data_IF_619711090898
#
_entry.id   IF_619711090898
#
_cell.length_a   1.000
_cell.length_b   1.000
_cell.length_c   1.000
_cell.angle_alpha   90.00
_cell.angle_beta   90.00
_cell.angle_gamma   90.00
#
_symmetry.space_group_name_H-M   'P 1'
#
loop_
_entity.id
_entity.type
_entity.pdbx_description
1 polymer ?
#
# COMPACT_ATOMS: atom_id res chain seq x y z
N UNK A 1 65.02 37.03 9.23
CA UNK A 1 64.67 35.92 9.54
C UNK A 1 63.17 35.86 10.35
N UNK A 2 62.40 35.28 10.51
CA UNK A 2 60.75 35.90 10.91
C UNK A 2 60.55 34.77 11.95
N UNK A 3 60.65 34.77 13.12
CA UNK A 3 60.10 33.82 14.17
C UNK A 3 58.51 33.65 14.17
N UNK A 4 58.18 32.53 13.40
CA UNK A 4 56.57 32.16 14.00
C UNK A 4 56.56 31.70 15.23
N UNK A 5 55.40 32.39 15.81
CA UNK A 5 55.11 32.20 17.47
C UNK A 5 54.65 30.71 17.32
N UNK A 6 55.00 30.22 18.63
CA UNK A 6 54.45 29.23 18.59
C UNK A 6 53.00 28.82 18.67
N UNK A 7 52.34 29.89 19.42
CA UNK A 7 50.77 29.86 19.68
C UNK A 7 50.30 30.22 18.31
N UNK A 8 50.49 30.53 17.35
CA UNK A 8 49.95 30.25 15.77
C UNK A 8 49.35 29.18 15.50
N UNK A 9 50.53 27.86 15.60
CA UNK A 9 50.39 26.54 15.47
C UNK A 9 49.68 25.53 16.59
N UNK A 10 49.42 26.39 17.80
CA UNK A 10 48.55 25.75 18.69
C UNK A 10 47.23 26.15 18.57
N UNK A 11 46.37 27.69 18.11
CA UNK A 11 45.82 27.76 17.80
C UNK A 11 44.90 27.07 16.42
N UNK A 12 45.95 27.49 15.44
CA UNK A 12 45.18 26.51 14.00
C UNK A 12 45.26 25.06 14.68
N UNK A 13 46.10 24.22 15.78
CA UNK A 13 46.15 22.79 15.71
C UNK A 13 44.06 22.64 16.40
N UNK A 14 43.98 23.60 17.38
CA UNK A 14 42.86 23.46 17.75
C UNK A 14 41.54 23.87 17.15
N UNK A 15 41.55 25.08 15.82
CA UNK A 15 40.73 25.29 15.01
C UNK A 15 40.69 24.02 14.33
N UNK A 16 41.66 23.22 13.65
CA UNK A 16 41.54 22.27 12.75
C UNK A 16 40.95 20.85 13.68
N UNK A 17 40.75 21.05 14.88
CA UNK A 17 40.25 20.16 15.94
C UNK A 17 38.76 20.40 16.30
N UNK A 18 38.56 21.46 16.05
CA UNK A 18 37.12 21.92 16.19
C UNK A 18 36.39 22.12 15.23
N UNK A 19 37.37 22.24 13.88
CA UNK A 19 36.22 22.15 12.44
C UNK A 19 36.27 20.54 11.79
N UNK A 20 37.17 19.95 12.80
CA UNK A 20 36.79 17.96 12.37
C UNK A 20 35.66 17.66 13.16
N UNK A 21 35.29 18.10 14.19
CA UNK A 21 34.49 17.62 15.39
C UNK A 21 33.08 18.28 14.78
N UNK A 22 33.16 19.18 14.55
CA UNK A 22 31.94 20.25 13.90
C UNK A 22 31.11 19.17 12.34
N UNK A 23 32.39 19.16 11.51
CA UNK A 23 32.17 18.26 10.43
C UNK A 23 31.47 17.08 10.91
N UNK A 24 31.98 15.97 11.93
CA UNK A 24 32.00 15.04 12.07
C UNK A 24 30.45 15.19 12.73
N UNK A 25 30.14 16.14 13.42
CA UNK A 25 28.63 16.64 13.90
C UNK A 25 27.95 16.61 12.98
N UNK A 26 28.04 17.43 11.58
CA UNK A 26 26.99 17.62 10.34
C UNK A 26 27.05 16.44 9.72
N UNK A 27 28.04 16.17 9.50
CA UNK A 27 28.10 14.41 8.90
C UNK A 27 26.86 13.55 9.40
N UNK A 28 27.00 13.08 10.45
CA UNK A 28 25.93 12.53 11.76
C UNK A 28 24.61 13.32 11.51
N UNK A 29 24.63 14.37 11.56
CA UNK A 29 23.16 14.95 11.59
C UNK A 29 22.38 14.70 10.13
N UNK A 30 23.07 14.96 9.12
CA UNK A 30 22.92 14.83 7.71
C UNK A 30 22.70 13.69 7.58
N UNK A 31 23.11 12.26 7.69
CA UNK A 31 23.21 10.76 7.83
C UNK A 31 21.84 10.43 8.72
N UNK A 32 21.65 10.95 9.97
CA UNK A 32 20.60 11.03 10.26
C UNK A 32 18.68 11.40 9.55
N UNK A 33 19.48 12.79 8.69
CA UNK A 33 17.85 13.28 8.00
C UNK A 33 18.33 12.40 7.13
N UNK A 34 18.96 12.23 6.48
CA UNK A 34 18.59 11.08 5.28
C UNK A 34 17.88 9.17 5.43
N UNK A 35 18.44 8.97 6.83
CA UNK A 35 17.53 7.86 7.02
C UNK A 35 16.59 8.10 7.42
N UNK A 36 15.93 9.37 8.04
CA UNK A 36 14.81 9.38 8.64
C UNK A 36 13.94 9.57 7.48
N UNK A 37 14.29 10.11 6.05
CA UNK A 37 13.81 10.78 4.92
C UNK A 37 13.45 9.49 4.09
N UNK A 38 14.56 8.52 3.71
CA UNK A 38 14.42 6.91 3.48
C UNK A 38 13.67 6.11 3.79
N UNK A 39 12.98 6.37 5.46
CA UNK A 39 12.30 5.67 6.06
C UNK A 39 10.79 6.27 5.74
N UNK A 40 10.74 7.73 5.35
CA UNK A 40 9.60 8.01 5.32
C UNK A 40 8.78 7.75 3.75
N UNK A 41 9.97 7.54 2.75
CA UNK A 41 9.87 7.04 1.37
C UNK A 41 9.37 5.74 1.32
N UNK A 42 9.73 4.77 1.81
CA UNK A 42 9.66 3.41 2.51
C UNK A 42 8.24 3.24 2.69
N UNK A 43 7.94 4.21 3.78
CA UNK A 43 6.67 3.73 3.73
C UNK A 43 5.73 4.49 3.45
N UNK A 44 5.75 5.63 2.49
CA UNK A 44 4.60 6.06 1.43
C UNK A 44 4.66 5.41 0.56
N UNK A 45 5.95 4.56 -0.32
CA UNK A 45 5.80 3.77 -1.08
C UNK A 45 4.95 2.22 -0.79
N UNK A 46 4.89 1.98 0.11
CA UNK A 46 4.21 0.55 0.35
C UNK A 46 2.57 0.87 0.61
N UNK A 47 1.98 2.08 1.36
CA UNK A 47 1.17 2.09 1.55
C UNK A 47 0.00 2.69 -0.01
N UNK A 48 0.87 3.45 -0.84
CA UNK A 48 0.55 3.57 -2.18
C UNK A 48 0.78 2.00 -2.70
N UNK A 49 1.26 1.67 -2.72
CA UNK A 49 1.39 -0.16 -3.63
C UNK A 49 -0.17 -0.70 -2.84
N UNK A 50 -0.37 -0.92 -1.55
CA UNK A 50 -1.02 -1.58 -1.14
C UNK A 50 -2.93 -1.11 -1.43
N UNK A 51 -2.91 0.57 -0.99
CA UNK A 51 -4.39 1.29 -2.12
C UNK A 51 -4.57 0.79 -3.43
N UNK A 52 -3.39 1.02 -4.26
CA UNK A 52 -3.17 0.47 -5.63
C UNK A 52 -3.48 -0.84 -5.81
N UNK A 53 -3.28 -2.07 -4.97
CA UNK A 53 -3.24 -3.23 -5.23
C UNK A 53 -5.19 -2.92 -4.64
N UNK A 54 -5.54 -2.40 -3.83
CA UNK A 54 -6.70 -2.66 -3.12
C UNK A 54 -8.13 -1.97 -3.83
N UNK A 55 -7.28 -0.95 -4.82
CA UNK A 55 -8.38 -0.71 -5.92
C UNK A 55 -8.49 -1.47 -7.12
N UNK A 56 -7.09 -1.76 -7.77
CA UNK A 56 -7.50 -3.11 -9.00
C UNK A 56 -7.98 -4.12 -8.95
N UNK A 57 -7.71 -4.81 -7.08
CA UNK A 57 -8.57 -6.12 -6.75
C UNK A 57 -10.35 -5.88 -6.81
N UNK A 58 -10.21 -4.75 -6.22
CA UNK A 58 -11.89 -4.10 -5.79
C UNK A 58 -12.35 -4.05 -7.50
N UNK A 59 -11.96 -2.88 -8.22
CA UNK A 59 -12.40 -2.33 -9.79
C UNK A 59 -12.62 -3.93 -10.72
N UNK A 60 -11.36 -4.73 -10.85
CA UNK A 60 -11.63 -5.72 -11.26
C UNK A 60 -12.67 -6.54 -11.19
N UNK A 61 -12.70 -6.76 -9.74
CA UNK A 61 -13.66 -7.82 -9.22
C UNK A 61 -15.12 -7.99 -9.34
N UNK A 62 -15.16 -5.91 -9.43
CA UNK A 62 -16.97 -5.68 -9.67
C UNK A 62 -17.27 -5.49 -11.48
N UNK A 63 -15.94 -5.40 -12.11
CA UNK A 63 -16.16 -5.55 -13.37
C UNK A 63 -16.31 -6.49 -14.06
N UNK A 64 -15.58 -7.66 -13.50
CA UNK A 64 -16.02 -9.23 -14.20
C UNK A 64 -17.59 -9.70 -13.48
N UNK A 65 -17.95 -9.04 -12.79
CA UNK A 65 -19.04 -9.87 -11.47
C UNK A 65 -20.41 -8.62 -11.84
N UNK A 66 -20.08 -7.91 -12.70
CA UNK A 66 -21.03 -6.95 -13.02
C UNK A 66 -22.16 -7.22 -14.15
N UNK A 67 -23.36 -7.22 -13.59
CA UNK A 67 -24.57 -7.73 -15.01
C UNK A 67 -25.52 -6.55 -14.35
N UNK A 68 -25.51 -5.63 -15.73
CA UNK A 68 -26.84 -5.01 -15.69
C UNK A 68 -27.83 -5.90 -16.90
N UNK A 69 -29.00 -5.59 -16.32
CA UNK A 69 -30.37 -6.00 -17.26
C UNK A 69 -31.86 -5.13 -16.71
N UNK A 70 -32.16 -5.38 -17.79
CA UNK A 70 -33.60 -4.50 -17.68
C UNK A 70 -34.95 -4.96 -17.18
N UNK A 71 -35.24 -4.71 -15.89
CA UNK A 71 -36.75 -5.65 -15.46
C UNK A 71 -37.91 -5.33 -16.46
N UNK A 72 -38.72 -6.31 -15.74
CA UNK A 72 -39.91 -6.01 -16.20
C UNK A 72 -41.25 -5.09 -16.26
N UNK A 73 -40.28 -3.67 -15.59
CA UNK A 73 -40.76 -2.58 -15.45
C UNK A 73 -39.98 -1.20 -16.27
N UNK A 74 -39.32 -2.14 -17.47
CA UNK A 74 -38.36 -1.27 -17.99
C UNK A 74 -37.13 -0.43 -17.40
N UNK A 75 -36.86 -0.83 -16.46
CA UNK A 75 -35.89 -0.23 -15.65
C UNK A 75 -34.07 -1.11 -15.75
N UNK A 76 -33.54 0.06 -16.09
CA UNK A 76 -31.94 -0.49 -15.86
C UNK A 76 -32.00 -1.02 -14.08
N UNK A 77 -31.37 -2.58 -14.25
CA UNK A 77 -31.36 -2.77 -13.03
C UNK A 77 -29.41 -2.96 -12.71
N UNK A 78 -28.92 -3.18 -11.63
CA UNK A 78 -27.19 -3.47 -11.86
C UNK A 78 -27.14 -4.69 -10.61
N UNK A 79 -26.74 -6.05 -10.08
CA UNK A 79 -26.20 -6.89 -9.59
C UNK A 79 -24.87 -7.15 -9.98
N UNK A 80 -24.50 -7.62 -9.37
CA UNK A 80 -23.18 -8.54 -8.78
C UNK A 80 -22.90 -9.47 -8.45
N UNK A 81 -22.50 -10.38 -8.88
CA UNK A 81 -22.45 -11.88 -8.63
C UNK A 81 -21.17 -11.71 -8.18
N UNK A 82 -21.24 -13.07 -6.73
CA UNK A 82 -20.73 -13.56 -6.16
C UNK A 82 -19.35 -14.52 -6.55
N UNK A 83 -20.11 -15.18 -6.98
CA UNK A 83 -20.02 -16.87 -8.07
C UNK A 83 -20.03 -16.62 -9.25
N UNK A 84 -19.71 -17.36 -10.02
CA UNK A 84 -19.97 -17.65 -11.42
C UNK A 84 -20.90 -18.87 -11.31
N UNK A 85 -21.10 -19.73 -10.34
CA UNK A 85 -22.36 -20.53 -10.02
C UNK A 85 -23.66 -19.64 -9.62
N UNK A 86 -23.49 -18.37 -8.77
CA UNK A 86 -24.75 -17.95 -8.66
C UNK A 86 -25.63 -17.09 -9.60
N UNK A 87 -23.66 -16.51 -11.12
CA UNK A 87 -24.66 -16.21 -11.85
C UNK A 87 -25.20 -17.22 -12.88
N UNK A 88 -24.91 -18.32 -13.05
CA UNK A 88 -25.53 -19.33 -13.84
C UNK A 88 -27.06 -19.39 -13.74
N UNK A 89 -27.13 -19.45 -12.31
CA UNK A 89 -28.69 -19.92 -11.49
C UNK A 89 -29.65 -18.42 -12.05
N UNK A 90 -29.21 -17.88 -12.08
CA UNK A 90 -29.62 -16.61 -12.45
C UNK A 90 -29.87 -15.99 -13.68
N UNK A 91 -29.18 -16.46 -14.64
CA UNK A 91 -29.40 -16.79 -15.98
C UNK A 91 -28.61 -15.18 -16.19
N UNK A 92 -27.57 -14.91 -15.76
CA UNK A 92 -26.70 -13.55 -15.86
C UNK A 92 -25.45 -14.20 -16.70
N UNK A 93 -25.16 -12.77 -17.65
CA UNK A 93 -23.69 -13.28 -18.49
C UNK A 93 -22.93 -12.65 -17.97
N UNK A 94 -22.47 -13.27 -16.90
CA UNK A 94 -20.74 -12.10 -16.77
C UNK A 94 -19.49 -12.82 -17.40
N UNK A 95 -18.19 -12.66 -16.81
CA UNK A 95 -16.95 -13.32 -17.34
C UNK A 95 -17.06 -13.98 -16.21
N UNK A 96 -16.74 -13.95 -15.01
CA UNK A 96 -16.85 -14.33 -13.81
C UNK A 96 -16.94 -13.92 -12.70
N UNK A 97 -17.23 -14.87 -11.37
CA UNK A 97 -18.14 -14.18 -10.11
C UNK A 97 -16.33 -13.73 -9.79
N UNK A 98 -17.41 -12.15 -9.27
CA UNK A 98 -16.37 -10.94 -8.69
C UNK A 98 -15.60 -11.55 -6.96
N UNK A 99 -15.87 -12.45 -6.25
CA UNK A 99 -14.84 -13.29 -5.76
C UNK A 99 -13.74 -14.12 -6.39
N UNK A 100 -14.23 -14.90 -7.37
CA UNK A 100 -13.27 -15.84 -7.83
C UNK A 100 -11.89 -14.82 -8.38
N UNK A 101 -12.43 -14.06 -9.64
CA UNK A 101 -11.51 -12.61 -9.76
C UNK A 101 -10.68 -12.03 -9.43
N UNK A 102 -11.59 -11.47 -7.92
CA UNK A 102 -10.57 -10.98 -6.99
C UNK A 102 -9.44 -11.77 -6.51
N UNK A 103 -10.10 -13.21 -6.73
CA UNK A 103 -8.79 -13.81 -5.75
C UNK A 103 -7.78 -14.36 -6.97
N UNK A 104 -8.05 -14.03 -7.94
CA UNK A 104 -6.90 -14.41 -9.22
C UNK A 104 -6.14 -13.07 -9.39
N UNK A 105 -6.63 -11.58 -9.29
CA UNK A 105 -6.36 -10.44 -8.90
C UNK A 105 -5.37 -10.26 -7.79
N UNK A 106 -5.53 -11.00 -6.52
CA UNK A 106 -4.94 -10.69 -5.72
C UNK A 106 -3.62 -11.91 -5.60
N UNK A 107 -3.56 -12.96 -6.15
CA UNK A 107 -2.83 -14.03 -6.66
C UNK A 107 -1.74 -13.03 -7.43
N UNK A 108 -2.41 -12.64 -8.58
CA UNK A 108 -1.22 -11.71 -9.39
C UNK A 108 -0.69 -10.47 -8.85
N UNK A 109 -1.14 -10.06 -7.89
CA UNK A 109 -0.32 -8.66 -7.13
C UNK A 109 0.64 -9.10 -5.73
N UNK A 110 -0.17 -10.28 -5.29
CA UNK A 110 0.16 -10.18 -4.19
C UNK A 110 1.90 -10.27 -4.14
N UNK A 111 2.61 -11.02 -4.85
CA UNK A 111 4.36 -10.86 -5.24
C UNK A 111 4.79 -9.18 -5.11
N UNK A 112 4.13 -8.15 -5.81
CA UNK A 112 4.19 -6.74 -5.17
C UNK A 112 4.12 -6.26 -4.80
N UNK A 113 3.37 -6.56 -3.63
CA UNK A 113 3.61 -6.16 -1.92
C UNK A 113 4.23 -7.03 -1.10
N UNK A 114 4.78 -8.86 -1.38
CA UNK A 114 5.38 -9.47 -0.95
C UNK A 114 6.95 -9.66 -0.76
N UNK A 115 7.15 -8.58 -2.05
CA UNK A 115 8.52 -8.49 -1.84
C UNK A 115 9.01 -7.35 -0.84
N UNK A 116 8.17 -6.92 -0.29
CA UNK A 116 8.17 -5.57 0.98
C UNK A 116 7.32 -6.12 2.09
N UNK A 117 6.73 -6.72 2.02
CA UNK A 117 5.45 -7.32 3.63
C UNK A 117 6.30 -8.40 3.76
N UNK A 118 6.74 -8.87 4.87
CA UNK A 118 6.26 -9.83 5.56
C UNK A 118 5.27 -10.40 5.28
N UNK A 119 3.67 -10.35 5.41
CA UNK A 119 2.48 -10.78 5.54
C UNK A 119 1.91 -9.88 4.42
N UNK A 120 1.09 -10.20 3.41
CA UNK A 120 0.42 -9.57 3.00
C UNK A 120 -1.33 -10.45 2.89
N UNK A 121 -2.64 -9.61 3.43
CA UNK A 121 -3.65 -10.89 3.05
C UNK A 121 -4.62 -9.92 2.58
N UNK A 122 -5.57 -10.68 1.29
CA UNK A 122 -6.78 -10.05 1.36
C UNK A 122 -7.74 -9.97 1.83
N UNK A 123 -8.09 -9.88 2.75
CA UNK A 123 -9.39 -10.12 3.58
C UNK A 123 -10.83 -9.05 3.02
N UNK A 124 -11.40 -10.23 2.29
CA UNK A 124 -12.93 -9.87 1.56
C UNK A 124 -13.94 -10.10 2.69
N UNK A 125 -13.78 -8.66 3.38
CA UNK A 125 -14.09 -7.89 4.89
C UNK A 125 -15.12 -8.55 4.68
N UNK A 126 -15.03 -9.37 5.86
CA UNK A 126 -16.69 -10.70 6.42
C UNK A 126 -18.03 -10.30 5.61
N UNK A 127 -18.46 -10.88 5.27
CA UNK A 127 -20.24 -11.21 5.48
C UNK A 127 -21.09 -10.51 4.70
N UNK A 128 -21.48 -10.64 3.25
CA UNK A 128 -22.98 -10.76 3.37
C UNK A 128 -23.94 -9.99 3.42
N UNK A 129 -23.78 -9.00 3.31
CA UNK A 129 -24.52 -7.45 3.07
C UNK A 129 -25.19 -7.85 1.81
N UNK A 130 -25.87 -9.16 1.32
CA UNK A 130 -26.51 -9.06 -0.17
C UNK A 130 -26.72 -7.59 -0.50
N UNK A 131 -27.38 -6.60 0.05
CA UNK A 131 -27.74 -5.86 -0.37
C UNK A 131 -26.38 -4.78 -0.90
N UNK A 132 -25.15 -4.85 -0.69
CA UNK A 132 -23.95 -4.01 -1.25
C UNK A 132 -23.97 -5.31 -2.91
N UNK A 133 -23.90 -6.41 -2.75
CA UNK A 133 -23.99 -6.69 -3.74
C UNK A 133 -25.40 -6.64 -5.55
N UNK A 134 -26.47 -6.53 -4.55
CA UNK A 134 -27.78 -6.01 -5.23
C UNK A 134 -27.55 -4.54 -5.74
N UNK A 135 -26.64 -3.52 -5.44
CA UNK A 135 -26.07 -2.37 -5.77
C UNK A 135 -24.93 -2.41 -6.55
N UNK A 136 -24.57 -3.79 -6.54
CA UNK A 136 -22.84 -4.07 -7.64
C UNK A 136 -22.24 -3.32 -6.92
N UNK A 137 -22.14 -3.13 -5.53
CA UNK A 137 -21.11 -3.06 -4.55
C UNK A 137 -19.83 -4.07 -4.55
N UNK A 138 -18.50 -3.78 -4.92
CA UNK A 138 -17.37 -4.95 -4.35
C UNK A 138 -17.07 -3.59 -3.08
N UNK A 139 -16.09 -4.67 -1.93
CA UNK A 139 -15.46 -4.07 -1.06
C UNK A 139 -14.44 -5.06 -1.01
N UNK A 140 -12.77 -4.58 -0.79
CA UNK A 140 -11.85 -5.10 -0.40
C UNK A 140 -10.91 -4.45 0.67
N UNK A 141 -10.35 -5.47 1.72
CA UNK A 141 -9.35 -5.12 2.88
C UNK A 141 -8.09 -5.62 2.23
N UNK A 142 -7.05 -4.65 2.11
CA UNK A 142 -5.33 -5.33 1.81
C UNK A 142 -5.22 -4.82 3.08
N UNK A 143 -4.75 -6.11 3.63
CA UNK A 143 -3.46 -5.73 4.68
C UNK A 143 -2.35 -6.34 4.30
N UNK A 144 -1.13 -5.36 4.79
CA UNK A 144 0.24 -5.69 4.62
C UNK A 144 1.19 -5.67 6.24
N UNK A 145 2.03 -6.25 6.69
CA UNK A 145 2.61 -6.18 7.74
C UNK A 145 4.19 -6.24 7.06
N UNK A 146 4.99 -4.92 7.60
CA UNK A 146 6.63 -4.79 6.81
C UNK A 146 7.19 -4.76 8.11
N UNK A 147 8.52 -5.95 8.63
CA UNK A 147 9.26 -5.51 9.40
C UNK A 147 10.62 -4.50 8.76
N UNK A 148 10.63 -3.44 9.67
CA UNK A 148 11.64 -2.69 9.32
C UNK A 148 12.85 -2.29 10.15
N UNK A 149 14.15 -2.68 10.00
CA UNK A 149 14.93 -2.73 10.28
C UNK A 149 15.64 -0.75 10.86
N UNK A 150 15.73 -1.06 11.83
CA UNK A 150 15.67 0.63 12.72
C UNK A 150 17.67 0.26 12.69
N UNK A 151 18.03 0.96 13.47
CA UNK A 151 19.21 1.67 14.10
C UNK A 151 19.04 0.40 15.40
N UNK A 152 17.59 0.32 16.17
CA UNK A 152 18.10 -0.24 17.84
C UNK A 152 17.51 -1.80 17.35
N UNK A 153 16.87 -2.16 16.38
CA UNK A 153 16.23 -3.48 16.58
C UNK A 153 14.95 -3.55 15.00
N UNK A 154 14.16 -3.96 14.75
CA UNK A 154 12.96 -4.18 14.14
C UNK A 154 12.30 -3.33 14.37
N UNK A 155 11.32 -3.16 13.54
CA UNK A 155 9.83 -2.19 13.73
C UNK A 155 8.92 -3.07 12.66
N UNK A 156 8.05 -3.42 13.17
CA UNK A 156 7.07 -4.31 12.16
C UNK A 156 5.85 -3.09 12.33
N UNK A 157 5.62 -2.90 11.03
CA UNK A 157 4.83 -1.62 10.71
C UNK A 157 3.46 -2.58 9.85
N UNK A 158 2.39 -1.93 10.65
CA UNK A 158 0.84 -2.37 9.86
C UNK A 158 0.74 -1.42 9.19
N UNK A 159 0.08 -1.79 7.42
CA UNK A 159 -0.31 -0.76 6.73
C UNK A 159 -2.01 -1.96 5.93
N UNK A 160 -2.88 -1.08 6.36
CA UNK A 160 -3.99 -1.71 6.23
C UNK A 160 -5.21 -0.65 4.99
N UNK A 161 -5.45 -1.22 4.23
CA UNK A 161 -6.26 -0.21 2.99
C UNK A 161 -7.33 -0.97 2.62
N UNK A 162 -8.40 0.19 2.93
CA UNK A 162 -9.90 -0.28 2.40
C UNK A 162 -10.07 0.18 0.83
N UNK A 163 -10.92 -0.65 -0.01
CA UNK A 163 -11.19 -0.36 -1.47
C UNK A 163 -12.45 -0.30 -1.34
N UNK A 164 -13.47 -0.03 -2.10
CA UNK A 164 -14.77 0.22 -2.04
C UNK A 164 -15.21 0.73 -3.48
N UNK A 165 -15.97 0.12 -4.43
CA UNK A 165 -16.38 0.49 -6.10
C UNK A 165 -17.21 0.28 -6.14
N UNK A 166 -18.55 1.68 -6.49
CA UNK A 166 -19.61 1.59 -7.00
C UNK A 166 -20.70 2.39 -6.24
N UNK A 167 -20.00 3.46 -5.16
CA UNK A 167 -20.97 4.36 -4.82
C UNK A 167 -20.83 5.45 -5.65
N UNK A 168 -20.41 6.05 -6.92
CA UNK A 168 -20.52 6.74 -7.64
C UNK A 168 -20.24 6.14 -8.87
N UNK A 169 -22.26 6.08 -10.00
CA UNK A 169 -22.48 6.21 -11.06
C UNK A 169 -23.91 7.01 -10.82
#
# INVERSE_FOLDING_TARGET
MIRFHPHFKQRLREERGAVLISTIFFLFCLGGLLSLLLFLEQSDLLEMKTQHTADIVSKGARAAGKWEYVDSEGKRQLRLFATTEEAIQNDADIIRGAREEAAILWQLNRSALASEAKVAHAIHQKGEKAYLYRQGIYHVRIETEKSIPIWWGELDAKVGRVSQSGVYE
#
